data_IF_077342401402
#
_entry.id   IF_077342401402
#
_cell.length_a   1.000
_cell.length_b   1.000
_cell.length_c   1.000
_cell.angle_alpha   90.00
_cell.angle_beta   90.00
_cell.angle_gamma   90.00
#
_symmetry.space_group_name_H-M   'P 1'
#
loop_
_entity.id
_entity.type
_entity.pdbx_description
1 polymer ?
#
# COMPACT_ATOMS: atom_id res chain seq x y z
N UNK A 1 -23.28 -12.64 -1.54
CA UNK A 1 -24.41 -11.68 -1.96
C UNK A 1 -23.98 -11.16 -3.76
N UNK A 2 -23.58 -10.55 -3.64
CA UNK A 2 -23.16 -9.84 -5.20
C UNK A 2 -22.72 -11.19 -6.48
N UNK A 3 -21.69 -11.94 -5.86
CA UNK A 3 -21.50 -13.28 -6.57
C UNK A 3 -22.44 -14.04 -6.46
N UNK A 4 -22.54 -14.34 -5.49
CA UNK A 4 -24.26 -15.84 -5.67
C UNK A 4 -25.22 -15.02 -6.43
N UNK A 5 -25.46 -13.63 -6.42
CA UNK A 5 -26.92 -13.39 -7.17
C UNK A 5 -25.87 -13.95 -8.95
N UNK A 6 -24.77 -13.34 -9.20
CA UNK A 6 -24.51 -13.71 -10.42
C UNK A 6 -24.23 -15.18 -10.91
N UNK A 7 -23.69 -15.82 -9.70
CA UNK A 7 -24.20 -17.53 -9.87
C UNK A 7 -25.46 -17.77 -10.70
N UNK A 8 -26.53 -17.63 -9.64
CA UNK A 8 -27.85 -17.60 -9.77
C UNK A 8 -28.46 -17.10 -11.21
N UNK A 9 -27.61 -16.23 -12.19
CA UNK A 9 -28.28 -16.14 -13.17
C UNK A 9 -27.40 -17.21 -14.15
N UNK A 10 -26.15 -18.01 -13.84
CA UNK A 10 -25.50 -18.34 -14.63
C UNK A 10 -24.08 -18.02 -15.33
N UNK A 11 -23.65 -16.49 -14.53
CA UNK A 11 -22.65 -15.71 -15.14
C UNK A 11 -21.53 -15.92 -14.29
N UNK A 12 -20.32 -15.34 -14.82
CA UNK A 12 -19.23 -15.94 -14.42
C UNK A 12 -19.23 -14.53 -13.69
N UNK A 13 -17.98 -14.72 -12.42
CA UNK A 13 -17.31 -13.10 -12.06
C UNK A 13 -16.02 -13.67 -11.44
N UNK A 14 -15.11 -12.41 -11.98
CA UNK A 14 -13.48 -12.32 -11.61
C UNK A 14 -13.65 -11.51 -10.61
N UNK A 15 -13.04 -11.46 -9.84
CA UNK A 15 -12.34 -11.16 -8.04
C UNK A 15 -11.18 -11.19 -8.52
N UNK A 16 -10.50 -9.72 -8.70
CA UNK A 16 -8.77 -9.14 -8.70
C UNK A 16 -8.62 -8.65 -7.21
N UNK A 17 -7.67 -9.13 -6.74
CA UNK A 17 -6.80 -8.41 -6.00
C UNK A 17 -5.60 -8.37 -6.16
N UNK A 18 -4.62 -7.41 -5.30
CA UNK A 18 -3.73 -7.41 -5.11
C UNK A 18 -2.28 -8.28 -5.40
N UNK A 19 -1.46 -8.66 -6.20
CA UNK A 19 -0.69 -9.85 -6.01
C UNK A 19 -0.22 -10.11 -4.43
N UNK A 20 -0.05 -9.15 -3.89
CA UNK A 20 -0.16 -9.32 -2.46
C UNK A 20 -1.15 -10.06 -1.90
N UNK A 21 -2.28 -9.27 -2.15
CA UNK A 21 -3.45 -9.48 -1.09
C UNK A 21 -4.03 -11.31 -2.00
N UNK A 22 -3.12 -12.17 -2.42
CA UNK A 22 -3.54 -13.56 -2.39
C UNK A 22 -3.46 -14.50 -1.10
N UNK A 23 -3.71 -14.19 0.05
CA UNK A 23 -3.08 -14.71 0.79
C UNK A 23 -3.92 -16.32 0.92
N UNK A 24 -3.57 -16.97 1.73
CA UNK A 24 -4.02 -17.93 2.13
C UNK A 24 -5.64 -17.99 2.48
N UNK A 25 -5.73 -17.19 3.59
CA UNK A 25 -7.21 -16.53 4.41
C UNK A 25 -8.29 -16.14 2.99
N UNK A 26 -8.20 -15.21 1.77
CA UNK A 26 -9.00 -15.25 0.80
C UNK A 26 -9.44 -16.07 0.08
N UNK A 27 -8.57 -17.06 -0.10
CA UNK A 27 -8.21 -18.50 -0.57
C UNK A 27 -9.46 -19.48 -0.36
N UNK A 28 -9.18 -19.50 1.05
CA UNK A 28 -10.10 -20.53 1.97
C UNK A 28 -11.27 -19.98 2.40
N UNK A 29 -11.02 -18.69 2.02
CA UNK A 29 -12.79 -17.98 2.52
C UNK A 29 -13.43 -18.49 1.24
N UNK A 30 -13.22 -18.08 -0.38
CA UNK A 30 -13.87 -17.98 -1.34
C UNK A 30 -13.73 -19.70 -1.36
N UNK A 31 -13.41 -20.46 -1.29
CA UNK A 31 -12.89 -21.62 -1.64
C UNK A 31 -14.42 -22.61 -0.14
N UNK A 32 -13.93 -22.26 0.67
CA UNK A 32 -15.43 -22.56 1.52
C UNK A 32 -16.75 -22.18 1.61
N UNK A 33 -16.94 -20.48 0.09
CA UNK A 33 -18.28 -20.40 -0.17
C UNK A 33 -18.52 -20.90 -1.11
N UNK A 34 -17.45 -21.27 -2.17
CA UNK A 34 -18.53 -21.51 -3.45
C UNK A 34 -17.66 -22.79 -3.81
N UNK A 35 -16.68 -23.50 -3.37
CA UNK A 35 -16.08 -25.14 -3.66
C UNK A 35 -15.44 -25.22 -4.49
N UNK A 36 -15.95 -26.13 -5.39
CA UNK A 36 -15.03 -26.33 -7.08
C UNK A 36 -15.36 -25.73 -7.93
N UNK A 37 -16.38 -24.62 -7.93
CA UNK A 37 -16.56 -23.59 -8.80
C UNK A 37 -15.44 -22.00 -8.71
N UNK A 38 -14.72 -22.11 -7.69
CA UNK A 38 -14.05 -21.29 -7.32
C UNK A 38 -12.29 -21.40 -7.68
N UNK A 39 -12.14 -20.55 -9.08
CA UNK A 39 -10.73 -21.16 -9.38
C UNK A 39 -9.71 -20.11 -9.03
N UNK A 40 -8.27 -20.01 -8.97
CA UNK A 40 -7.65 -18.92 -8.59
C UNK A 40 -6.18 -19.30 -9.73
N UNK A 41 -6.16 -17.56 -9.56
CA UNK A 41 -5.21 -17.42 -10.92
C UNK A 41 -4.24 -16.38 -10.54
N UNK A 42 -2.94 -16.92 -10.34
CA UNK A 42 -1.34 -15.67 -10.27
C UNK A 42 -0.68 -16.84 -10.92
N UNK A 43 0.45 -15.45 -11.10
CA UNK A 43 2.02 -15.67 -11.63
C UNK A 43 2.91 -16.25 -11.43
N UNK A 44 2.94 -17.18 -10.34
CA UNK A 44 3.79 -17.95 -9.43
C UNK A 44 2.84 -19.91 -10.00
N UNK A 45 1.77 -19.80 -11.00
CA UNK A 45 1.40 -20.74 -11.39
C UNK A 45 2.60 -21.28 -12.42
N UNK A 46 2.43 -22.50 -12.69
CA UNK A 46 3.37 -23.72 -14.03
C UNK A 46 2.38 -23.16 -14.98
N UNK A 47 2.99 -23.15 -16.14
CA UNK A 47 2.26 -22.83 -17.61
C UNK A 47 0.99 -24.41 -17.90
N UNK A 48 1.72 -25.06 -17.78
CA UNK A 48 0.66 -26.19 -17.09
C UNK A 48 -0.90 -26.24 -16.64
N UNK A 49 -0.39 -25.60 -15.24
CA UNK A 49 -1.42 -25.03 -14.24
C UNK A 49 -2.15 -23.99 -14.86
N UNK A 50 -1.68 -22.74 -15.66
CA UNK A 50 -2.17 -21.94 -16.13
C UNK A 50 -3.19 -22.42 -17.52
N UNK A 51 -2.93 -23.46 -18.14
CA UNK A 51 -3.68 -23.89 -18.92
C UNK A 51 -4.62 -24.04 -18.98
N UNK A 52 -4.63 -25.01 -17.52
CA UNK A 52 -5.53 -25.84 -16.79
C UNK A 52 -6.46 -25.01 -16.20
N UNK A 53 -6.45 -24.00 -15.96
CA UNK A 53 -7.25 -22.90 -15.27
C UNK A 53 -8.08 -22.07 -16.85
N UNK A 54 -7.41 -21.61 -17.78
CA UNK A 54 -7.78 -21.41 -18.84
C UNK A 54 -9.14 -22.25 -19.25
N UNK A 55 -8.51 -23.21 -19.80
CA UNK A 55 -9.75 -24.31 -20.11
C UNK A 55 -10.73 -24.73 -19.16
N UNK A 56 -10.69 -24.22 -17.57
CA UNK A 56 -11.87 -24.38 -16.72
C UNK A 56 -12.79 -23.27 -16.80
N UNK A 57 -12.11 -21.96 -17.29
CA UNK A 57 -12.65 -21.00 -17.38
C UNK A 57 -12.89 -21.02 -18.47
N UNK A 58 -12.87 -21.55 -19.82
CA UNK A 58 -13.34 -21.42 -20.96
C UNK A 58 -14.81 -22.00 -21.10
N UNK A 59 -14.93 -23.53 -20.15
CA UNK A 59 -15.96 -24.21 -19.75
C UNK A 59 -15.76 -25.26 -20.74
N UNK A 60 -15.06 -25.50 -21.60
CA UNK A 60 -14.40 -26.59 -22.08
C UNK A 60 -14.31 -27.83 -21.59
N UNK A 61 -14.39 -29.09 -22.15
CA UNK A 61 -14.04 -30.53 -21.68
C UNK A 61 -12.56 -30.74 -21.58
N UNK A 62 -11.97 -29.62 -22.17
CA UNK A 62 -10.28 -30.35 -22.29
C UNK A 62 -9.74 -30.44 -21.00
N UNK A 63 -9.78 -30.02 -19.65
CA UNK A 63 -9.50 -29.93 -18.48
C UNK A 63 -9.67 -31.28 -18.25
N UNK A 64 -7.88 -31.97 -17.72
CA UNK A 64 -7.77 -33.61 -16.77
C UNK A 64 -9.34 -33.26 -15.75
N UNK A 65 -9.84 -32.45 -15.34
CA UNK A 65 -10.56 -32.24 -14.56
C UNK A 65 -12.29 -32.49 -14.44
N UNK A 66 -12.41 -31.99 -15.23
CA UNK A 66 -13.49 -31.64 -15.95
C UNK A 66 -14.37 -30.58 -14.77
N UNK A 67 -13.73 -29.61 -14.14
CA UNK A 67 -14.17 -28.94 -12.99
C UNK A 67 -14.55 -27.19 -14.13
N UNK A 68 -15.46 -26.56 -13.71
CA UNK A 68 -16.00 -25.31 -14.33
C UNK A 68 -15.49 -24.26 -13.59
N UNK A 69 -15.24 -23.22 -14.10
CA UNK A 69 -14.61 -21.91 -12.93
C UNK A 69 -15.86 -20.80 -12.83
N UNK A 70 -16.62 -20.72 -12.10
CA UNK A 70 -17.54 -19.38 -12.19
C UNK A 70 -17.12 -18.39 -11.69
N UNK A 71 -16.37 -18.49 -10.85
CA UNK A 71 -15.53 -17.40 -9.77
C UNK A 71 -14.11 -17.39 -10.11
N UNK A 72 -13.77 -16.39 -10.62
CA UNK A 72 -12.39 -16.84 -10.47
C UNK A 72 -11.24 -15.48 -9.50
N UNK A 73 -10.59 -15.75 -8.57
CA UNK A 73 -10.07 -14.98 -7.78
C UNK A 73 -8.49 -14.71 -8.35
N UNK A 74 -8.15 -13.92 -8.72
CA UNK A 74 -6.65 -13.29 -9.36
C UNK A 74 -6.00 -12.37 -9.39
N UNK A 75 -4.42 -12.49 -9.73
CA UNK A 75 -4.17 -11.04 -9.36
C UNK A 75 -4.23 -9.99 -10.98
N UNK A 76 -3.62 -9.21 -10.93
CA UNK A 76 -3.54 -8.16 -12.37
C UNK A 76 -3.89 -8.94 -13.28
N UNK A 77 -3.24 -10.33 -14.04
CA UNK A 77 -3.38 -10.75 -15.20
C UNK A 77 -4.38 -11.78 -15.37
N UNK A 78 -5.14 -11.83 -14.45
CA UNK A 78 -6.28 -12.92 -14.40
C UNK A 78 -7.32 -11.88 -15.40
N UNK A 79 -7.45 -10.84 -15.72
CA UNK A 79 -7.91 -9.74 -16.11
C UNK A 79 -8.32 -10.84 -17.73
N UNK A 80 -7.43 -11.34 -18.19
CA UNK A 80 -7.61 -11.61 -19.60
C UNK A 80 -7.19 -12.64 -19.49
N UNK A 81 -7.78 -13.81 -18.81
CA UNK A 81 -8.91 -15.04 -18.75
C UNK A 81 -10.17 -15.19 -19.80
N UNK A 82 -10.32 -15.87 -20.40
CA UNK A 82 -10.87 -16.55 -21.16
C UNK A 82 -12.63 -16.49 -21.31
N UNK A 83 -12.98 -15.54 -19.91
CA UNK A 83 -14.62 -15.38 -19.68
C UNK A 83 -15.36 -15.61 -20.85
N UNK A 84 -16.39 -16.42 -21.09
CA UNK A 84 -17.46 -15.80 -22.18
C UNK A 84 -18.97 -15.67 -21.54
N UNK A 85 -19.30 -15.80 -20.30
CA UNK A 85 -20.74 -14.89 -19.87
C UNK A 85 -20.13 -14.45 -18.42
N UNK A 86 -19.16 -13.37 -18.86
CA UNK A 86 -18.75 -12.60 -17.48
C UNK A 86 -19.81 -11.43 -17.04
N UNK A 87 -20.45 -11.81 -15.55
CA UNK A 87 -21.35 -10.81 -15.51
C UNK A 87 -21.12 -9.54 -14.35
N UNK A 88 -19.79 -9.81 -13.70
CA UNK A 88 -19.58 -9.20 -12.27
C UNK A 88 -18.20 -9.28 -12.68
N UNK A 89 -17.10 -7.98 -12.65
CA UNK A 89 -15.55 -7.84 -11.89
C UNK A 89 -15.62 -7.03 -10.96
N UNK A 90 -14.84 -7.56 -9.90
CA UNK A 90 -14.91 -6.91 -8.76
C UNK A 90 -13.35 -6.95 -8.60
N UNK A 91 -12.93 -4.83 -8.30
CA UNK A 91 -11.45 -5.37 -8.32
C UNK A 91 -11.24 -4.44 -6.73
N UNK A 92 -10.69 -4.95 -5.58
CA UNK A 92 -10.50 -4.48 -4.60
C UNK A 92 -9.09 -3.68 -4.41
N UNK A 93 -9.37 -2.75 -3.61
CA UNK A 93 -7.75 -2.38 -3.21
C UNK A 93 -7.79 -1.34 -4.98
N UNK A 94 -8.71 -0.74 -5.33
CA UNK A 94 -8.52 -0.37 -6.72
C UNK A 94 -7.12 0.59 -7.03
N UNK A 95 -6.74 1.11 -5.84
CA UNK A 95 -6.00 2.47 -6.01
C UNK A 95 -4.67 1.30 -6.00
N UNK A 96 -4.34 0.28 -5.56
CA UNK A 96 -3.12 -0.30 -5.39
C UNK A 96 -2.14 -0.22 -6.90
N UNK A 97 -1.48 -0.30 -7.11
CA UNK A 97 -0.01 0.27 -7.82
C UNK A 97 0.21 -0.86 -8.36
N UNK A 98 0.15 -2.30 -8.02
CA UNK A 98 0.38 -3.73 -8.22
C UNK A 98 -0.72 -3.92 -9.49
N UNK A 99 -1.78 -3.28 -9.62
CA UNK A 99 -2.59 -3.36 -11.14
C UNK A 99 -1.98 -2.71 -12.03
N UNK A 100 -1.01 -1.91 -12.37
CA UNK A 100 -0.03 -1.53 -13.19
C UNK A 100 0.89 -2.82 -13.50
N UNK A 101 0.90 -2.70 -14.22
CA UNK A 101 2.19 -3.54 -15.48
C UNK A 101 3.09 -2.27 -16.20
N UNK A 102 4.33 -2.54 -15.18
CA UNK A 102 5.53 -1.89 -15.68
C UNK A 102 6.21 -2.52 -16.90
N UNK A 103 6.51 -3.86 -16.38
CA UNK A 103 7.32 -4.57 -17.26
C UNK A 103 7.00 -5.94 -17.48
N UNK A 104 6.98 -6.40 -17.91
CA UNK A 104 7.42 -6.12 -19.72
C UNK A 104 5.88 -5.18 -20.18
N UNK A 105 6.20 -4.57 -21.56
CA UNK A 105 4.94 -4.37 -22.33
C UNK A 105 4.17 -5.34 -23.19
N UNK A 106 2.71 -5.34 -22.68
CA UNK A 106 2.03 -3.94 -22.93
C UNK A 106 1.50 -3.68 -21.87
N UNK A 107 2.05 -2.18 -21.36
CA UNK A 107 2.08 -1.68 -19.46
C UNK A 107 0.58 -1.27 -19.41
N UNK A 108 -0.22 -2.03 -19.33
CA UNK A 108 -1.83 -1.93 -19.07
C UNK A 108 -1.65 -1.79 -17.63
N UNK A 109 -2.96 -1.15 -17.22
CA UNK A 109 -3.24 -1.36 -15.66
C UNK A 109 -4.52 -2.13 -15.85
N UNK A 110 -4.77 -3.10 -14.99
CA UNK A 110 -5.75 -4.34 -15.16
C UNK A 110 -7.66 -3.34 -14.22
N UNK A 111 -7.27 -2.54 -13.26
CA UNK A 111 -8.61 -1.97 -12.90
C UNK A 111 -9.09 -1.36 -13.84
N UNK A 112 -7.95 0.12 -14.73
CA UNK A 112 -9.07 0.02 -16.59
C UNK A 112 -8.89 -1.01 -17.01
N UNK A 113 -8.52 -1.77 -17.76
CA UNK A 113 -8.93 -2.82 -18.48
C UNK A 113 -10.15 -3.57 -17.52
N UNK A 114 -10.41 -3.48 -16.35
CA UNK A 114 -11.31 -4.35 -15.87
C UNK A 114 -12.84 -3.23 -16.25
N UNK A 115 -12.53 -2.43 -16.79
CA UNK A 115 -13.99 -0.85 -16.95
C UNK A 115 -14.44 -1.35 -18.05
N UNK A 116 -13.00 -1.81 -18.93
CA UNK A 116 -13.06 -2.00 -20.34
C UNK A 116 -14.16 -3.36 -20.68
N UNK A 117 -13.66 -4.45 -19.91
CA UNK A 117 -13.97 -5.66 -20.00
C UNK A 117 -15.66 -5.68 -19.65
N UNK A 118 -15.89 -4.95 -18.66
CA UNK A 118 -16.89 -4.83 -18.28
C UNK A 118 -18.10 -4.53 -19.34
N UNK A 119 -17.43 -3.30 -20.29
CA UNK A 119 -18.31 -2.53 -21.00
C UNK A 119 -18.65 -3.87 -22.65
N UNK A 120 -17.32 -4.67 -22.61
CA UNK A 120 -17.32 -5.00 -23.81
C UNK A 120 -18.24 -6.59 -23.59
N UNK A 121 -18.17 -7.23 -22.74
CA UNK A 121 -18.94 -8.36 -21.71
C UNK A 121 -20.53 -7.84 -21.35
N UNK A 122 -20.80 -6.39 -21.04
CA UNK A 122 -21.79 -6.18 -20.41
C UNK A 122 -21.88 -6.63 -18.68
N UNK A 123 -20.59 -6.67 -18.21
CA UNK A 123 -21.01 -6.88 -17.10
C UNK A 123 -20.79 -6.01 -15.90
N UNK A 124 -21.24 -5.77 -15.29
CA UNK A 124 -20.82 -4.44 -13.48
C UNK A 124 -19.89 -4.40 -13.34
N UNK A 125 -19.12 -3.44 -12.83
CA UNK A 125 -17.77 -3.69 -12.45
C UNK A 125 -18.29 -2.86 -11.12
N UNK A 126 -17.56 -3.38 -9.89
CA UNK A 126 -17.45 -3.18 -8.71
C UNK A 126 -15.79 -2.47 -8.20
N UNK A 127 -15.18 -1.18 -8.13
CA UNK A 127 -14.22 -0.27 -7.81
C UNK A 127 -13.87 -0.15 -6.13
N UNK A 128 -13.59 -1.27 -5.28
CA UNK A 128 -13.25 -1.17 -4.01
C UNK A 128 -12.72 -0.94 -3.24
N UNK A 129 -12.52 0.66 -2.84
CA UNK A 129 -11.24 0.87 -1.55
C UNK A 129 -11.73 1.75 -0.11
N UNK A 130 -11.00 1.61 0.71
CA UNK A 130 -11.25 2.68 1.83
C UNK A 130 -10.67 4.37 1.33
N UNK A 131 -9.75 4.25 0.15
CA UNK A 131 -9.14 5.05 -0.02
C UNK A 131 -8.69 5.41 -1.41
N UNK A 132 -9.80 5.70 -2.48
CA UNK A 132 -9.76 5.59 -3.73
C UNK A 132 -8.62 5.96 -4.56
N UNK A 133 -8.24 5.76 -5.26
CA UNK A 133 -7.58 6.26 -6.25
C UNK A 133 -8.14 7.67 -7.01
N UNK A 134 -7.44 8.64 -7.00
CA UNK A 134 -7.83 10.32 -7.28
C UNK A 134 -8.40 10.02 -8.54
N UNK A 135 -8.36 9.24 -9.64
CA UNK A 135 -8.51 9.12 -10.91
C UNK A 135 -10.21 8.28 -10.77
N UNK A 136 -10.46 7.51 -9.73
CA UNK A 136 -11.00 6.92 -10.02
C UNK A 136 -12.24 7.78 -9.00
N UNK A 137 -11.99 8.50 -8.16
CA UNK A 137 -13.15 9.24 -7.08
C UNK A 137 -13.30 10.56 -7.98
N UNK A 138 -12.22 11.23 -8.86
CA UNK A 138 -12.87 12.09 -9.55
C UNK A 138 -13.70 11.87 -10.83
N UNK A 139 -13.60 10.69 -11.45
CA UNK A 139 -14.52 9.87 -12.47
C UNK A 139 -16.09 9.55 -11.62
N UNK A 140 -16.60 9.08 -10.38
CA UNK A 140 -17.55 9.36 -9.08
C UNK A 140 -17.97 10.27 -9.51
N UNK A 141 -17.14 11.60 -8.96
CA UNK A 141 -17.38 12.69 -8.31
C UNK A 141 -18.21 13.78 -9.73
N UNK A 142 -18.24 13.38 -11.53
CA UNK A 142 -18.83 13.85 -12.44
C UNK A 142 -19.34 12.79 -12.73
N UNK A 143 -20.38 11.64 -12.23
CA UNK A 143 -21.28 11.30 -12.56
C UNK A 143 -21.10 9.75 -13.42
N UNK A 144 -19.70 9.65 -13.89
CA UNK A 144 -19.12 9.09 -14.68
C UNK A 144 -19.40 7.30 -14.36
N UNK A 145 -18.53 7.01 -13.15
CA UNK A 145 -19.21 6.08 -12.08
C UNK A 145 -20.44 6.66 -11.38
N UNK A 146 -21.03 5.16 -10.68
CA UNK A 146 -22.20 5.25 -9.17
C UNK A 146 -21.33 5.65 -7.93
N UNK A 147 -21.11 5.86 -7.06
CA UNK A 147 -20.64 6.19 -5.99
C UNK A 147 -21.50 5.69 -4.49
N UNK A 148 -20.94 4.56 -4.34
CA UNK A 148 -21.67 4.13 -2.77
C UNK A 148 -20.17 4.57 -1.96
N UNK A 149 -20.76 5.32 -0.88
CA UNK A 149 -20.02 5.06 0.36
C UNK A 149 -20.81 4.41 1.50
N UNK A 150 -19.63 3.59 1.67
CA UNK A 150 -19.87 2.76 3.13
C UNK A 150 -19.15 3.60 4.35
N UNK A 151 -20.34 4.50 5.22
CA UNK A 151 -19.78 5.00 6.27
C UNK A 151 -19.69 4.28 7.84
N UNK A 152 -20.31 2.76 7.74
CA UNK A 152 -20.64 2.30 9.68
C UNK A 152 -19.20 1.17 9.01
N UNK A 153 -18.65 0.99 9.78
CA UNK A 153 -17.73 -0.20 9.99
C UNK A 153 -18.50 -1.47 10.37
N UNK A 154 -18.02 -2.14 9.92
CA UNK A 154 -18.63 -4.10 10.09
C UNK A 154 -18.02 -4.45 11.89
N UNK A 155 -19.37 -4.53 12.64
CA UNK A 155 -19.28 -4.26 13.99
C UNK A 155 -19.19 -3.55 14.70
N UNK A 156 -19.05 -2.30 14.29
CA UNK A 156 -18.61 -0.96 14.90
C UNK A 156 -17.46 -0.43 15.18
N UNK A 157 -16.42 -1.12 14.70
CA UNK A 157 -14.83 -1.36 15.44
C UNK A 157 -14.31 0.29 15.43
N UNK A 158 -14.22 0.66 16.31
CA UNK A 158 -13.22 1.90 16.51
C UNK A 158 -12.17 2.02 15.46
N UNK A 159 -12.00 3.07 14.72
CA UNK A 159 -10.73 3.59 14.54
C UNK A 159 -9.41 3.86 15.16
N UNK A 160 -8.23 3.45 14.88
CA UNK A 160 -7.36 3.32 15.36
C UNK A 160 -6.97 4.58 15.86
N UNK A 161 -5.94 5.38 16.96
CA UNK A 161 -5.61 6.45 17.59
C UNK A 161 -4.43 6.61 16.55
N UNK A 162 -4.24 7.76 16.04
CA UNK A 162 -2.77 8.23 15.09
C UNK A 162 -2.79 9.40 15.57
N UNK A 163 -1.20 9.46 15.86
CA UNK A 163 -0.35 10.24 16.66
C UNK A 163 0.93 10.34 15.88
N UNK A 164 1.25 11.66 15.27
CA UNK A 164 2.23 12.11 15.21
C UNK A 164 3.44 11.88 16.17
N UNK A 165 4.89 11.84 15.19
CA UNK A 165 5.86 11.96 17.04
C UNK A 165 6.74 12.99 15.66
N UNK A 166 7.17 14.09 16.41
CA UNK A 166 8.43 14.89 15.68
C UNK A 166 9.64 14.50 15.89
N UNK A 167 10.25 13.68 15.33
CA UNK A 167 11.42 13.16 14.95
C UNK A 167 12.83 14.26 14.77
N UNK A 168 12.32 15.69 14.71
CA UNK A 168 13.32 16.52 14.18
C UNK A 168 13.25 17.20 16.12
N UNK A 169 11.89 17.02 16.68
CA UNK A 169 12.01 17.80 18.48
C UNK A 169 12.86 16.66 19.15
N UNK A 170 12.86 15.34 18.75
CA UNK A 170 13.00 14.24 19.98
C UNK A 170 14.43 14.28 19.46
N UNK A 171 15.73 14.50 18.54
CA UNK A 171 16.62 14.51 17.58
C UNK A 171 18.06 15.62 18.52
N UNK A 172 16.79 17.20 18.23
CA UNK A 172 17.60 18.54 19.21
C UNK A 172 17.40 18.31 20.76
N UNK A 173 16.64 17.01 20.92
CA UNK A 173 16.76 17.56 22.63
C UNK A 173 17.25 16.04 23.02
N UNK A 174 17.80 15.40 22.30
CA UNK A 174 18.46 14.20 22.53
C UNK A 174 18.08 12.95 23.34
N UNK A 175 16.58 13.14 22.55
CA UNK A 175 15.40 12.10 23.40
C UNK A 175 15.52 10.68 22.47
N UNK A 176 16.04 10.63 21.46
CA UNK A 176 15.73 9.56 20.64
C UNK A 176 16.22 8.62 20.97
N UNK A 177 16.08 7.56 21.32
CA UNK A 177 16.32 5.93 21.06
C UNK A 177 16.49 5.02 20.28
N UNK A 178 18.12 5.33 19.66
CA UNK A 178 18.40 4.92 18.05
C UNK A 178 17.46 5.86 17.38
N UNK A 179 16.83 4.52 16.34
CA UNK A 179 15.82 5.08 15.64
C UNK A 179 13.95 5.86 15.74
N UNK A 180 13.94 5.35 16.95
CA UNK A 180 12.71 5.41 17.54
C UNK A 180 12.28 7.01 18.48
N UNK A 181 11.34 7.65 18.34
CA UNK A 181 10.69 8.87 19.18
C UNK A 181 10.42 8.17 20.33
N UNK A 182 10.66 9.57 21.43
CA UNK A 182 9.65 8.65 22.74
C UNK A 182 8.57 8.11 22.67
N UNK A 183 7.60 8.91 22.13
CA UNK A 183 6.61 8.48 22.16
C UNK A 183 6.38 6.57 21.77
N UNK A 184 6.87 6.72 20.16
CA UNK A 184 6.93 5.32 19.96
C UNK A 184 7.78 4.01 20.63
N UNK A 185 8.90 4.18 21.21
CA UNK A 185 9.80 3.12 21.93
C UNK A 185 8.39 3.12 23.01
N UNK A 186 7.95 4.10 24.03
CA UNK A 186 7.17 3.97 25.23
C UNK A 186 5.98 2.78 24.63
N UNK A 187 5.02 3.44 23.31
CA UNK A 187 4.01 2.81 23.05
C UNK A 187 4.09 0.63 22.69
N UNK A 188 5.68 0.98 22.02
CA UNK A 188 6.18 -0.40 22.04
C UNK A 188 6.53 -1.15 23.29
N UNK A 189 7.31 -0.58 24.50
CA UNK A 189 7.51 -1.48 25.51
C UNK A 189 5.80 -1.30 26.35
N UNK A 190 5.20 -0.36 26.08
CA UNK A 190 3.89 -0.91 26.76
C UNK A 190 3.08 -2.23 26.20
N UNK A 191 3.03 -2.42 24.56
CA UNK A 191 2.68 -3.55 23.83
C UNK A 191 3.16 -4.57 24.33
N UNK A 192 4.68 -4.67 24.48
CA UNK A 192 5.22 -5.63 24.58
C UNK A 192 4.97 -6.38 25.87
N UNK A 193 5.10 -5.65 27.42
CA UNK A 193 5.02 -6.01 28.56
C UNK A 193 3.47 -6.75 28.76
N UNK A 194 1.96 -6.12 28.04
CA UNK A 194 0.71 -6.75 27.33
C UNK A 194 0.42 -8.08 26.70
N UNK A 195 1.95 -8.62 26.24
CA UNK A 195 1.97 -9.63 25.36
C UNK A 195 0.77 -9.11 24.33
N UNK A 196 0.84 -7.98 23.56
CA UNK A 196 0.60 -7.66 22.83
C UNK A 196 1.51 -7.29 21.48
N UNK A 197 1.13 -7.41 20.14
CA UNK A 197 2.04 -7.57 18.79
C UNK A 197 2.23 -6.15 18.43
N UNK A 198 3.37 -6.01 17.52
CA UNK A 198 4.02 -4.62 17.37
C UNK A 198 3.78 -4.92 15.87
N UNK A 199 3.25 -3.79 14.90
CA UNK A 199 4.49 -3.44 13.12
C UNK A 199 4.86 -2.47 13.06
N UNK A 200 6.33 -2.44 12.34
CA UNK A 200 7.32 -1.45 11.85
C UNK A 200 7.46 -1.13 10.90
N UNK A 201 6.37 -0.38 10.22
CA UNK A 201 6.89 0.07 8.93
C UNK A 201 7.87 0.41 8.25
N UNK A 202 8.64 0.20 7.49
CA UNK A 202 9.78 1.01 6.34
C UNK A 202 9.46 1.03 5.27
N UNK A 203 9.13 1.98 4.22
CA UNK A 203 9.23 2.14 3.24
C UNK A 203 10.63 1.82 2.37
N UNK A 204 11.15 0.81 1.86
CA UNK A 204 12.29 0.15 1.30
C UNK A 204 11.92 0.58 -0.15
N UNK A 205 10.87 0.53 -1.29
CA UNK A 205 10.46 0.23 -2.20
C UNK A 205 10.50 2.05 -2.73
N UNK A 206 11.80 1.87 -3.89
CA UNK A 206 11.65 3.44 -4.37
C UNK A 206 12.78 4.56 -3.76
N UNK A 207 13.81 3.90 -2.47
CA UNK A 207 14.69 5.03 -2.42
C UNK A 207 15.07 5.39 -3.38
N UNK A 208 14.82 6.79 -4.03
CA UNK A 208 15.37 7.51 -4.50
C UNK A 208 16.22 8.74 -3.13
N UNK A 209 17.48 8.70 -3.35
CA UNK A 209 17.62 9.39 -2.17
C UNK A 209 17.55 10.86 -2.41
N UNK A 210 17.26 11.70 -1.25
CA UNK A 210 17.09 13.01 -1.22
C UNK A 210 17.59 13.34 -0.01
N UNK A 211 18.35 14.28 -0.57
CA UNK A 211 18.61 15.27 0.84
C UNK A 211 17.35 15.94 1.66
N UNK A 212 18.27 16.53 2.92
CA UNK A 212 17.08 16.98 3.62
C UNK A 212 17.79 17.86 4.46
N UNK A 213 17.36 18.97 5.00
CA UNK A 213 18.19 19.73 6.12
C UNK A 213 17.50 19.25 7.42
N UNK A 214 19.04 19.16 7.63
CA UNK A 214 18.72 18.80 9.39
C UNK A 214 17.58 19.82 10.13
N UNK A 215 18.32 20.89 10.38
CA UNK A 215 17.69 21.75 10.99
C UNK A 215 16.18 21.90 10.91
N UNK A 216 15.63 22.23 9.92
CA UNK A 216 14.10 22.75 9.41
C UNK A 216 13.04 21.60 9.30
N UNK A 217 14.09 20.81 8.50
CA UNK A 217 13.11 19.41 7.62
C UNK A 217 13.07 20.21 6.12
N UNK A 218 13.64 20.85 5.81
CA UNK A 218 13.15 21.32 4.13
C UNK A 218 14.03 20.34 3.53
N UNK A 219 13.34 20.30 2.16
CA UNK A 219 13.37 19.37 1.20
C UNK A 219 13.41 20.05 -0.65
N UNK A 220 15.13 19.76 -1.27
CA UNK A 220 15.12 20.57 -2.22
C UNK A 220 13.56 19.90 -3.31
N UNK A 221 12.82 20.57 -3.94
CA UNK A 221 11.74 20.35 -4.53
C UNK A 221 12.19 21.10 -6.33
N UNK A 222 11.25 20.82 -7.16
CA UNK A 222 11.70 21.02 -8.65
C UNK A 222 10.42 22.65 -9.09
N UNK A 223 11.16 23.23 -8.92
CA UNK A 223 10.50 24.82 -9.23
C UNK A 223 9.14 24.05 -10.66
N UNK A 224 9.42 23.50 -11.64
CA UNK A 224 8.92 23.06 -12.68
C UNK A 224 7.45 22.08 -12.34
N UNK A 225 7.72 21.07 -11.74
CA UNK A 225 7.08 20.18 -11.41
C UNK A 225 6.61 19.94 -10.16
N UNK A 226 7.01 20.49 -9.11
CA UNK A 226 6.50 20.47 -7.21
C UNK A 226 6.95 19.25 -6.98
N UNK A 227 7.90 18.61 -7.85
CA UNK A 227 8.09 17.02 -6.85
C UNK A 227 9.56 17.16 -5.93
N UNK A 228 9.89 16.37 -4.94
CA UNK A 228 11.27 16.63 -5.34
C UNK A 228 12.27 16.01 -5.49
N UNK A 229 13.12 16.57 -5.85
CA UNK A 229 14.68 16.26 -6.30
C UNK A 229 14.99 15.17 -6.10
N UNK A 230 15.34 14.19 -6.78
CA UNK A 230 16.60 12.54 -6.57
C UNK A 230 18.01 13.18 -6.59
N UNK A 231 18.85 12.68 -5.27
CA UNK A 231 20.08 13.04 -5.36
C UNK A 231 20.43 11.91 -6.13
N UNK A 232 21.66 12.22 -6.98
CA UNK A 232 22.48 11.10 -7.93
C UNK A 232 23.66 11.44 -7.45
N UNK A 233 24.54 11.09 -6.05
CA UNK A 233 25.61 10.61 -5.49
C UNK A 233 26.80 10.92 -6.87
N UNK A 234 26.86 9.80 -7.60
CA UNK A 234 28.24 10.14 -9.17
C UNK A 234 27.72 11.32 -9.49
N UNK A 235 26.77 12.05 -9.33
CA UNK A 235 26.84 13.39 -10.27
C UNK A 235 26.95 14.37 -9.58
N UNK A 236 27.07 14.45 -7.88
CA UNK A 236 26.59 15.66 -6.96
C UNK A 236 25.45 16.16 -7.52
N UNK A 237 24.26 15.87 -7.90
CA UNK A 237 23.71 16.64 -8.79
C UNK A 237 21.66 16.89 -7.99
N UNK A 238 21.12 17.52 -8.16
CA UNK A 238 19.91 16.83 -8.08
C UNK A 238 19.09 16.94 -9.24
N UNK A 239 18.56 16.10 -9.53
CA UNK A 239 17.58 15.89 -10.64
C UNK A 239 16.36 15.81 -11.03
N UNK A 240 15.37 15.95 -11.13
CA UNK A 240 13.80 16.01 -11.18
C UNK A 240 13.78 15.27 -12.43
N UNK A 241 12.99 13.63 -11.80
CA UNK A 241 13.17 12.82 -12.69
C UNK A 241 11.45 13.23 -14.07
N UNK A 242 10.78 14.29 -13.79
CA UNK A 242 9.68 14.04 -14.49
C UNK A 242 10.27 15.18 -15.77
N UNK A 243 10.98 16.34 -15.37
CA UNK A 243 11.27 17.61 -16.40
C UNK A 243 12.66 17.23 -16.81
N UNK A 244 13.47 16.47 -16.07
CA UNK A 244 14.75 16.57 -16.48
C UNK A 244 15.73 17.94 -15.54
N UNK A 245 15.29 18.66 -14.96
CA UNK A 245 15.74 20.25 -14.08
C UNK A 245 17.15 19.36 -13.27
N UNK A 246 17.76 20.06 -13.74
CA UNK A 246 19.52 19.73 -12.48
C UNK A 246 19.50 20.45 -12.28
N UNK A 247 20.86 20.59 -11.20
CA UNK A 247 20.83 21.73 -10.31
C UNK A 247 22.17 21.10 -9.21
N UNK A 248 23.19 21.80 -9.15
CA UNK A 248 24.02 21.05 -8.02
C UNK A 248 23.48 21.22 -6.60
N UNK A 249 24.23 20.38 -6.18
CA UNK A 249 24.02 19.83 -4.89
C UNK A 249 23.91 21.32 -3.90
N UNK A 250 23.13 21.20 -3.27
CA UNK A 250 22.80 22.82 -2.03
C UNK A 250 23.07 22.66 -0.90
N UNK A 251 24.11 23.32 -0.73
CA UNK A 251 25.00 23.25 0.20
C UNK A 251 24.94 24.49 1.47
N UNK A 252 23.55 24.89 1.06
CA UNK A 252 22.79 25.41 2.06
C UNK A 252 21.23 25.64 2.71
N UNK A 253 20.46 25.85 3.33
CA UNK A 253 19.04 25.15 3.41
C UNK A 253 18.55 26.67 2.46
N UNK A 254 17.23 26.55 1.79
CA UNK A 254 17.17 27.75 1.33
C UNK A 254 16.02 28.31 2.19
N UNK A 255 15.61 27.88 2.90
CA UNK A 255 14.43 28.16 4.31
C UNK A 255 15.21 28.79 5.51
N UNK A 256 16.06 28.01 6.34
CA UNK A 256 16.44 28.65 7.03
C UNK A 256 18.29 28.57 7.22
N UNK A 257 18.69 28.62 6.18
CA UNK A 257 20.16 29.08 5.92
C UNK A 257 21.30 28.21 6.47
N UNK A 258 21.07 27.14 7.18
CA UNK A 258 21.79 26.19 7.81
C UNK A 258 22.62 25.69 6.48
N UNK A 259 23.76 25.19 7.00
CA UNK A 259 24.59 24.51 6.06
C UNK A 259 24.56 22.54 6.76
N UNK A 260 23.73 21.80 7.24
CA UNK A 260 23.29 21.07 7.44
C UNK A 260 22.49 19.93 6.86
N UNK A 261 22.96 20.25 5.70
CA UNK A 261 22.14 19.23 4.50
C UNK A 261 22.68 17.82 4.48
N UNK A 262 21.65 17.14 5.47
CA UNK A 262 22.01 15.18 4.94
C UNK A 262 21.38 14.56 4.19
N UNK A 263 21.95 13.27 3.53
CA UNK A 263 21.30 12.20 2.56
C UNK A 263 20.64 11.30 3.23
N UNK A 264 19.56 11.20 3.02
CA UNK A 264 18.50 10.46 4.13
C UNK A 264 18.44 8.87 3.93
N UNK A 265 18.22 8.22 4.13
CA UNK A 265 17.61 6.46 4.05
C UNK A 265 18.02 5.43 5.17
N UNK A 266 17.14 4.51 5.84
CA UNK A 266 17.79 3.46 6.31
C UNK A 266 16.74 2.22 5.64
N UNK A 267 17.47 0.95 5.81
CA UNK A 267 17.44 -0.71 5.34
C UNK A 267 16.49 -0.90 6.56
N UNK A 268 15.71 -1.85 6.32
CA UNK A 268 14.84 -2.57 7.14
C UNK A 268 15.64 -3.80 8.42
N UNK A 269 16.99 -4.03 7.54
CA UNK A 269 17.81 -4.83 8.50
C UNK A 269 18.11 -4.29 9.75
N UNK A 270 19.11 -2.91 9.38
CA UNK A 270 19.70 -2.07 10.38
C UNK A 270 18.31 -1.82 11.61
N UNK A 271 16.97 -1.85 10.95
CA UNK A 271 15.82 -1.40 12.03
C UNK A 271 15.76 -2.83 13.00
N UNK A 272 15.95 -3.89 12.25
CA UNK A 272 15.74 -5.16 13.25
C UNK A 272 16.84 -5.43 13.86
N UNK A 273 18.23 -5.21 13.74
CA UNK A 273 19.00 -4.73 14.69
C UNK A 273 18.82 -4.07 16.14
N UNK A 274 18.64 -2.89 15.51
CA UNK A 274 18.36 -1.91 16.69
C UNK A 274 17.68 -1.74 17.61
N UNK A 275 16.42 -3.17 17.17
CA UNK A 275 15.25 -3.44 17.93
C UNK A 275 15.73 -4.61 18.48
N UNK A 276 16.62 -5.02 18.79
CA UNK A 276 17.19 -6.51 18.63
C UNK A 276 17.80 -6.32 20.55
N UNK A 277 18.85 -5.11 20.16
CA UNK A 277 19.60 -4.48 21.24
C UNK A 277 18.21 -3.36 22.05
N UNK A 278 17.43 -3.22 21.18
CA UNK A 278 16.27 -2.16 22.16
C UNK A 278 15.42 -3.13 23.26
N UNK A 279 14.70 -3.97 22.89
CA UNK A 279 14.10 -5.36 22.82
C UNK A 279 14.37 -6.93 23.31
N UNK A 280 15.79 -6.91 23.68
CA UNK A 280 16.46 -8.00 23.68
C UNK A 280 15.26 -9.18 23.67
N UNK A 281 14.47 -9.32 24.57
CA UNK A 281 13.59 -10.53 24.95
C UNK A 281 12.16 -10.62 24.14
N UNK A 282 12.44 -9.72 23.50
CA UNK A 282 11.59 -9.55 22.14
C UNK A 282 11.68 -10.51 20.63
N UNK A 283 11.01 -11.36 20.25
CA UNK A 283 11.40 -12.36 19.26
C UNK A 283 10.47 -11.53 18.00
N UNK A 284 11.67 -10.88 17.46
CA UNK A 284 11.33 -9.73 16.02
C UNK A 284 11.73 -10.87 15.09
N UNK A 285 10.92 -10.92 13.65
CA UNK A 285 10.96 -10.96 12.07
C UNK A 285 11.01 -9.96 11.54
N UNK A 286 11.80 -10.06 10.10
CA UNK A 286 11.37 -9.08 8.79
C UNK A 286 10.73 -9.82 8.20
N UNK A 287 9.73 -8.77 7.41
CA UNK A 287 8.79 -9.45 6.25
C UNK A 287 9.53 -8.55 5.04
N UNK A 288 10.33 -8.49 4.10
CA UNK A 288 10.80 -8.05 3.17
C UNK A 288 11.01 -8.99 2.06
N UNK A 289 11.68 -8.12 0.59
CA UNK A 289 11.48 -9.60 -0.48
C UNK A 289 12.52 -10.19 -0.30
N UNK A 290 13.83 -10.05 0.97
CA UNK A 290 15.03 -10.89 0.66
C UNK A 290 14.94 -11.72 1.45
N UNK A 291 13.88 -11.41 2.74
CA UNK A 291 13.40 -12.45 3.41
C UNK A 291 11.81 -13.44 3.56
N UNK A 292 11.27 -13.16 2.28
CA UNK A 292 10.20 -13.31 1.29
C UNK A 292 9.96 -14.41 0.10
N UNK A 293 11.45 -14.61 -0.59
CA UNK A 293 11.41 -14.79 -1.84
C UNK A 293 10.76 -16.15 -2.29
N UNK A 294 10.98 -17.63 -1.05
CA UNK A 294 10.53 -18.70 -0.81
C UNK A 294 9.39 -18.55 -0.72
N UNK A 295 8.29 -18.66 -1.77
CA UNK A 295 6.78 -18.90 -1.17
C UNK A 295 6.50 -19.44 -0.01
N UNK A 296 7.20 -20.62 0.71
CA UNK A 296 6.60 -20.96 1.79
C UNK A 296 7.35 -20.27 3.12
N UNK A 297 8.22 -19.79 3.13
CA UNK A 297 8.57 -18.58 4.21
C UNK A 297 8.03 -17.08 4.33
N UNK A 298 6.85 -16.82 3.22
CA UNK A 298 5.79 -16.14 3.82
C UNK A 298 4.82 -16.18 4.39
N UNK A 299 4.44 -17.11 3.45
CA UNK A 299 3.43 -18.33 4.59
C UNK A 299 3.63 -18.28 5.91
N UNK A 300 4.91 -18.88 6.23
CA UNK A 300 5.14 -19.52 6.98
C UNK A 300 5.45 -18.50 8.04
N UNK A 301 5.90 -17.26 7.64
CA UNK A 301 6.19 -16.14 8.97
C UNK A 301 4.86 -15.46 9.39
N UNK A 302 4.10 -15.10 8.42
CA UNK A 302 2.78 -14.61 8.96
C UNK A 302 1.93 -15.63 9.71
N UNK A 303 1.69 -17.06 9.76
CA UNK A 303 1.50 -17.91 10.96
C UNK A 303 2.25 -17.40 11.91
N UNK A 304 3.45 -17.65 11.61
CA UNK A 304 4.20 -17.31 13.02
C UNK A 304 3.91 -16.07 13.94
N UNK A 305 3.07 -15.05 13.02
CA UNK A 305 2.85 -14.06 13.82
C UNK A 305 1.83 -14.02 14.02
N UNK A 306 0.35 -14.60 13.51
CA UNK A 306 -0.83 -15.06 13.60
C UNK A 306 -1.25 -15.69 15.31
N UNK A 307 0.11 -16.74 15.22
CA UNK A 307 -0.31 -17.04 16.62
C UNK A 307 0.90 -17.08 17.75
N UNK A 308 1.00 -15.51 17.42
CA UNK A 308 1.96 -15.18 18.61
C UNK A 308 3.30 -15.55 18.76
N UNK A 309 3.79 -16.26 17.48
CA UNK A 309 5.45 -16.57 18.22
C UNK A 309 6.40 -15.27 17.68
N UNK A 310 5.87 -14.22 17.16
CA UNK A 310 6.31 -13.19 16.91
C UNK A 310 6.08 -12.27 17.37
N UNK A 311 6.76 -11.24 17.94
CA UNK A 311 6.33 -9.65 18.94
C UNK A 311 6.70 -8.94 18.07
N UNK A 312 7.61 -8.78 17.46
CA UNK A 312 7.57 -7.44 16.32
C UNK A 312 7.85 -8.01 15.28
N UNK A 313 6.85 -7.65 14.48
CA UNK A 313 7.33 -7.77 12.51
C UNK A 313 7.82 -6.28 12.19
N UNK A 314 8.81 -6.54 11.47
CA UNK A 314 9.73 -5.48 10.87
C UNK A 314 9.48 -5.41 9.00
N UNK A 315 8.61 -4.38 8.74
CA UNK A 315 8.33 -4.90 6.70
C UNK A 315 7.63 -3.32 6.47
N UNK A 316 8.09 -4.05 5.20
CA UNK A 316 7.90 -3.02 4.01
C UNK A 316 6.13 -2.80 3.37
N UNK A 317 6.37 -2.45 2.30
CA UNK A 317 4.36 -2.47 1.96
C UNK A 317 4.03 -4.35 1.86
N UNK A 318 4.90 -5.09 2.12
CA UNK A 318 4.45 -6.14 2.07
C UNK A 318 3.35 -6.45 3.65
N UNK A 319 3.97 -6.19 4.64
CA UNK A 319 3.15 -6.04 5.73
C UNK A 319 1.64 -5.17 6.07
N UNK A 320 1.49 -4.59 4.78
CA UNK A 320 0.23 -3.52 4.88
C UNK A 320 -1.06 -4.39 4.10
N UNK A 321 -0.58 -5.72 3.21
CA UNK A 321 -1.72 -6.05 2.58
C UNK A 321 -1.96 -7.11 2.48
N UNK A 322 -3.24 -7.03 2.46
CA UNK A 322 -4.21 -8.76 2.61
C UNK A 322 -4.12 -9.75 3.96
N UNK A 323 -3.58 -9.28 5.06
CA UNK A 323 -3.15 -9.47 6.34
C UNK A 323 -4.48 -9.48 7.52
N UNK A 324 -4.70 -10.18 8.03
CA UNK A 324 -5.78 -9.28 9.20
C UNK A 324 -5.28 -10.26 10.88
N UNK A 325 -4.50 -9.12 11.74
CA UNK A 325 -3.91 -9.84 12.88
C UNK A 325 -4.87 -9.06 13.72
N UNK A 326 -5.54 -10.18 14.48
CA UNK A 326 -5.76 -9.45 15.76
C UNK A 326 -5.53 -9.34 17.07
N UNK A 327 -4.45 -9.05 17.33
CA UNK A 327 -3.44 -8.90 18.28
C UNK A 327 -2.20 -7.68 18.25
N UNK A 328 -2.42 -7.10 17.04
CA UNK A 328 -1.61 -6.07 16.54
C UNK A 328 -2.22 -4.69 17.33
N UNK A 329 -1.35 -4.33 18.44
CA UNK A 329 -1.67 -3.07 19.36
C UNK A 329 -1.20 -1.91 18.57
N UNK A 330 -0.10 -2.16 18.62
CA UNK A 330 0.44 -0.47 17.42
C UNK A 330 1.20 -0.99 16.61
N UNK A 331 0.70 0.22 15.59
CA UNK A 331 1.55 -0.16 14.24
C UNK A 331 2.58 1.41 14.44
N UNK A 332 4.02 0.92 14.15
CA UNK A 332 5.15 2.57 13.90
C UNK A 332 4.91 2.98 12.28
N UNK A 333 5.18 3.71 12.22
CA UNK A 333 5.36 4.33 10.46
C UNK A 333 6.29 5.12 10.70
N UNK A 334 8.01 4.45 10.78
CA UNK A 334 8.96 4.65 10.74
C UNK A 334 9.56 6.06 10.05
N UNK A 335 9.35 6.58 9.25
CA UNK A 335 9.54 7.14 8.49
C UNK A 335 8.99 7.78 7.76
N UNK A 336 7.57 8.97 7.91
CA UNK A 336 6.77 8.88 6.55
C UNK A 336 7.53 10.36 5.74
N UNK A 337 8.43 11.18 5.90
CA UNK A 337 8.56 11.98 4.94
C UNK A 337 9.30 11.21 3.85
N UNK A 338 10.10 10.45 4.28
CA UNK A 338 10.54 9.15 2.67
C UNK A 338 9.30 9.17 2.07
N UNK A 339 8.12 9.15 2.38
CA UNK A 339 6.63 8.68 1.92
C UNK A 339 6.28 9.68 0.62
N UNK A 340 6.35 10.87 1.93
CA UNK A 340 5.88 12.61 1.62
C UNK A 340 6.69 13.01 0.38
N UNK A 341 7.74 12.70 0.06
CA UNK A 341 9.22 13.40 -0.58
C UNK A 341 9.25 12.23 -1.39
N UNK A 342 8.44 11.45 -1.71
CA UNK A 342 8.93 10.56 -3.09
C UNK A 342 9.08 11.31 -4.25
N UNK A 343 9.84 11.09 -5.06
CA UNK A 343 9.67 12.07 -6.45
C UNK A 343 8.42 11.79 -7.37
N UNK A 344 7.47 12.00 -7.02
CA UNK A 344 5.81 11.70 -7.88
C UNK A 344 4.88 12.56 -7.39
N UNK A 345 4.46 12.81 -8.16
CA UNK A 345 3.08 13.83 -8.05
C UNK A 345 2.17 12.69 -7.48
N UNK A 346 2.24 11.90 -7.29
CA UNK A 346 1.13 10.74 -6.60
C UNK A 346 1.66 11.04 -5.24
N UNK A 347 2.67 11.23 -4.88
CA UNK A 347 3.47 11.56 -2.99
C UNK A 347 2.34 11.23 -2.27
N UNK A 348 1.77 12.18 -1.85
CA UNK A 348 1.23 12.87 -0.95
C UNK A 348 -0.69 11.77 -1.07
N UNK A 349 -0.91 11.54 -2.44
CA UNK A 349 -2.01 10.41 -2.15
C UNK A 349 -1.62 9.06 -1.74
N UNK A 350 -0.29 8.42 -2.58
CA UNK A 350 -0.10 7.42 -1.71
C UNK A 350 0.61 7.79 -0.42
N UNK A 351 0.84 8.40 0.25
CA UNK A 351 1.04 8.34 1.54
C UNK A 351 0.28 8.15 2.20
N UNK A 352 -0.99 9.09 2.25
CA UNK A 352 -2.70 8.87 2.40
C UNK A 352 -2.58 7.64 2.88
N UNK A 353 -2.77 6.62 1.31
CA UNK A 353 -3.00 5.59 1.62
C UNK A 353 -2.67 4.43 2.08
N UNK A 354 -1.40 4.90 2.17
CA UNK A 354 -0.43 3.61 3.06
C UNK A 354 -0.40 3.86 4.58
N UNK A 355 -0.55 5.45 4.75
CA UNK A 355 -0.47 5.23 6.13
C UNK A 355 -2.48 4.66 6.63
N UNK A 356 -2.96 4.91 5.82
CA UNK A 356 -4.63 4.41 6.50
C UNK A 356 -4.48 3.28 6.08
N UNK A 357 -3.56 2.23 5.21
CA UNK A 357 -3.85 0.64 5.34
C UNK A 357 -3.00 0.36 6.53
N UNK A 358 -1.77 0.84 7.04
CA UNK A 358 -1.32 0.49 8.12
C UNK A 358 -2.10 0.60 9.25
N UNK A 359 -2.70 1.99 9.29
CA UNK A 359 -3.81 2.11 10.50
C UNK A 359 -4.83 1.23 10.24
N UNK A 360 -5.17 0.28 9.43
CA UNK A 360 -6.37 -0.76 9.73
C UNK A 360 -5.77 -2.24 10.23
N UNK A 361 -4.59 -2.65 10.19
CA UNK A 361 -3.75 -2.96 10.95
C UNK A 361 -3.87 -3.51 12.42
N UNK A 362 -3.85 -2.51 13.24
CA UNK A 362 -3.72 -1.83 14.50
C UNK A 362 -5.11 -1.77 15.07
N UNK A 363 -5.71 -2.44 16.55
CA UNK A 363 -6.57 -2.38 17.07
C UNK A 363 -7.57 -3.38 16.13
N UNK A 364 -8.59 -4.51 17.13
CA UNK A 364 -9.18 -5.31 17.00
C UNK A 364 -9.46 -5.70 17.89
N UNK A 365 -10.90 -6.60 17.84
CA UNK A 365 -11.38 -7.78 18.74
C UNK A 365 -11.41 -6.83 20.24
N UNK A 366 -11.73 -5.40 20.48
CA UNK A 366 -11.94 -5.02 21.76
C UNK A 366 -11.08 -3.57 22.48
N UNK A 367 -9.92 -3.78 21.98
CA UNK A 367 -8.96 -2.42 22.09
C UNK A 367 -8.73 -1.23 20.71
N UNK A 368 -9.03 -0.30 20.95
CA UNK A 368 -8.30 0.88 20.01
C UNK A 368 -7.20 0.83 19.95
N UNK A 369 -6.46 0.01 18.31
CA UNK A 369 -5.43 0.49 18.12
C UNK A 369 -4.18 1.63 18.43
N UNK A 370 -3.17 1.18 18.16
CA UNK A 370 -2.24 3.16 17.97
C UNK A 370 -1.15 2.97 16.86
N UNK A 371 -1.62 4.47 16.61
CA UNK A 371 -0.30 4.25 15.32
C UNK A 371 0.18 5.40 15.46
N UNK A 372 1.39 5.81 15.51
CA UNK A 372 3.05 6.18 15.99
C UNK A 372 3.19 6.36 14.36
N UNK A 373 3.54 8.03 13.66
CA UNK A 373 3.94 8.39 12.54
C UNK A 373 5.00 9.47 12.78
N UNK A 374 6.65 8.76 12.86
CA UNK A 374 7.39 9.46 12.60
C UNK A 374 7.58 10.61 11.90
N UNK A 375 7.71 11.59 11.32
CA UNK A 375 8.05 12.61 10.75
C UNK A 375 8.66 13.80 11.44
N UNK A 376 9.81 14.28 10.22
CA UNK A 376 10.76 15.48 10.48
C UNK A 376 9.07 17.07 10.40
N UNK A 377 8.30 16.92 10.04
CA UNK A 377 7.37 17.46 9.87
C UNK A 377 5.85 17.39 10.03
N UNK A 378 5.62 17.66 11.50
CA UNK A 378 4.52 16.89 11.92
C UNK A 378 3.12 17.74 11.54
N UNK A 379 3.49 18.90 11.15
CA UNK A 379 2.65 20.17 10.94
C UNK A 379 2.50 20.32 9.45
N UNK A 380 2.96 19.11 8.56
CA UNK A 380 2.69 18.64 7.20
C UNK A 380 1.25 18.76 7.02
N UNK A 381 0.80 19.20 5.98
CA UNK A 381 -0.89 19.20 5.61
C UNK A 381 -1.33 18.05 5.27
N UNK A 382 -0.52 16.83 4.78
CA UNK A 382 -0.81 15.35 4.43
C UNK A 382 -1.06 14.57 6.26
N UNK A 383 0.36 14.94 6.56
CA UNK A 383 -0.10 14.02 8.36
C UNK A 383 -1.53 14.63 8.78
N UNK A 384 -1.44 15.95 8.61
CA UNK A 384 -2.68 16.42 9.55
C UNK A 384 -4.09 15.95 9.20
N UNK A 385 -4.67 15.75 7.27
CA UNK A 385 -4.96 14.73 6.74
C UNK A 385 -5.44 13.23 6.91
N UNK A 386 -3.99 12.58 7.25
CA UNK A 386 -4.39 11.46 7.85
C UNK A 386 -4.73 11.49 9.23
N UNK A 387 -3.99 12.12 9.96
CA UNK A 387 -4.46 12.16 11.73
C UNK A 387 -6.29 12.13 11.39
N UNK A 388 -6.57 13.38 11.22
CA UNK A 388 -8.44 13.20 11.00
C UNK A 388 -8.50 12.56 9.62
N UNK A 389 -8.07 11.57 9.05
CA UNK A 389 -9.13 10.61 8.21
C UNK A 389 -9.37 11.13 7.38
N UNK A 390 -9.11 12.78 6.87
CA UNK A 390 -9.83 13.52 6.03
C UNK A 390 -9.67 13.41 4.43
N UNK A 391 -9.52 12.71 3.82
CA UNK A 391 -9.63 11.71 2.23
C UNK A 391 -10.37 12.96 1.61
N UNK A 392 -11.44 13.53 1.93
CA UNK A 392 -11.81 14.59 1.03
C UNK A 392 -10.96 15.83 0.97
N UNK A 393 -10.35 16.44 1.81
CA UNK A 393 -10.01 17.39 1.67
C UNK A 393 -8.58 17.59 1.06
N UNK A 394 -7.78 16.20 1.58
CA UNK A 394 -6.94 15.61 0.65
C UNK A 394 -6.89 16.07 -0.53
N UNK A 395 -7.68 15.06 -1.19
CA UNK A 395 -8.38 14.97 -2.62
C UNK A 395 -8.63 17.00 -2.79
N UNK A 396 -9.20 17.07 -2.37
CA UNK A 396 -9.47 18.71 -3.14
C UNK A 396 -8.62 19.26 -3.26
N UNK A 397 -7.78 19.57 -2.39
CA UNK A 397 -5.72 20.18 -2.29
C UNK A 397 -5.66 19.41 -3.61
N UNK A 398 -5.36 18.42 -3.38
CA UNK A 398 -4.26 17.89 -5.00
C UNK A 398 -4.73 18.01 -5.89
N UNK A 399 -6.39 17.97 -5.75
CA UNK A 399 -7.26 18.27 -7.54
C UNK A 399 -6.68 19.65 -7.87
N UNK A 400 -6.53 20.67 -7.12
CA UNK A 400 -6.17 22.40 -7.92
C UNK A 400 -4.88 22.08 -8.11
N UNK A 401 -4.27 21.23 -7.46
CA UNK A 401 -2.53 21.09 -7.19
C UNK A 401 -2.40 20.47 -8.78
N UNK A 402 -3.24 19.53 -8.92
CA UNK A 402 -2.67 18.38 -10.08
C UNK A 402 -3.19 19.29 -11.86
N UNK A 403 -4.75 20.10 -11.57
CA UNK A 403 -4.81 21.09 -12.44
C UNK A 403 -3.86 21.97 -13.26
N UNK A 404 -3.30 23.03 -11.83
CA UNK A 404 -2.34 24.01 -12.21
C UNK A 404 -0.85 23.33 -13.01
N UNK A 405 -0.47 22.11 -12.34
CA UNK A 405 0.62 21.72 -12.85
C UNK A 405 0.34 20.57 -13.82
N UNK A 406 -0.87 20.50 -14.56
CA UNK A 406 -1.09 19.47 -15.60
C UNK A 406 -1.00 18.00 -15.32
N UNK A 407 -1.58 17.50 -14.37
CA UNK A 407 -1.22 16.53 -14.02
C UNK A 407 -2.61 15.57 -13.99
N UNK A 408 -2.47 14.36 -14.42
CA UNK A 408 -3.68 13.43 -14.35
C UNK A 408 -5.04 13.43 -12.90
N UNK A 409 -6.27 13.56 -13.14
CA UNK A 409 -6.86 13.30 -14.21
C UNK A 409 -6.83 14.38 -15.46
N UNK A 410 -6.65 15.85 -15.38
CA UNK A 410 -7.45 16.61 -16.12
C UNK A 410 -6.08 16.43 -17.38
N UNK A 411 -4.86 16.28 -17.47
CA UNK A 411 -3.82 15.72 -18.24
C UNK A 411 -3.68 14.53 -18.72
N UNK A 412 -3.13 14.07 -19.92
CA UNK A 412 -2.43 12.68 -19.98
C UNK A 412 -0.92 12.70 -19.69
N UNK A 413 -0.50 12.07 -19.55
CA UNK A 413 0.94 12.31 -19.20
C UNK A 413 1.47 10.58 -19.77
N UNK A 414 2.20 11.44 -21.30
CA UNK A 414 3.09 10.34 -21.78
C UNK A 414 4.90 10.04 -21.56
N UNK A 415 5.23 9.25 -21.22
CA UNK A 415 6.60 8.83 -20.74
C UNK A 415 7.40 7.82 -21.99
#
# INVERSE_FOLDING_TARGET
RLIEEQLKLGKQVLYLVPEIGLTTQIINRLKTAFGDQAGIYHSKFSDAERVEIWFNVLNERAGKTGQQYKVVLGARSAIFLPFRNLGLIIVDEEHENSYKQFDPAPRYNARDMAILMGNLHGAKVLLGSATPSYETYFNARRNKYGLVNLTERYQGIELPLLKPANTQEAYKRKLMRSVFTPELYDEISSALANKEQVILFQNRRGFAPYVQCAKCGWIPKCKYCDVSKTYHKNRESLICHYCGHNTSLVTKCEECGSDEIKTRGFGTEKIEDEIRLLFPEARVARMDLDTTRAKKAYEQLIWQFETGKIDILVGTQMVTKGLDFDHVRVVGVLNADNLLNYPDFRSYERSFQLIMQMSGRAGRKNKQGMVIVQTAQPEHPVIHDVIGNNYIQLFNRQMEERKMFRYPPYFRLIK
#
